data_IF_038929426598
#
_entry.id   IF_038929426598
#
_cell.length_a   1.000
_cell.length_b   1.000
_cell.length_c   1.000
_cell.angle_alpha   90.00
_cell.angle_beta   90.00
_cell.angle_gamma   90.00
#
_symmetry.space_group_name_H-M   'P 1'
#
loop_
_entity.id
_entity.type
_entity.pdbx_description
1 polymer ?
#
# COMPACT_ATOMS: atom_id res chain seq x y z
N UNK A 1 -4.61 2.81 -17.73
CA UNK A 1 -4.97 1.49 -17.56
C UNK A 1 -4.76 0.65 -16.64
N UNK A 2 -3.48 0.25 -16.71
CA UNK A 2 -2.86 -0.14 -15.50
C UNK A 2 -3.22 0.76 -14.25
N UNK A 3 -2.86 1.64 -13.57
CA UNK A 3 -3.36 2.43 -12.58
C UNK A 3 -4.87 2.18 -12.23
N UNK A 4 -6.06 1.76 -13.11
CA UNK A 4 -7.42 2.37 -12.69
C UNK A 4 -7.59 0.71 -12.55
N UNK A 5 -6.70 -0.73 -13.38
CA UNK A 5 -6.88 -1.76 -12.45
C UNK A 5 -6.71 -2.29 -10.98
N UNK A 6 -5.63 -1.66 -10.55
CA UNK A 6 -4.74 -1.69 -9.38
C UNK A 6 -5.79 -1.28 -8.46
N UNK A 7 -6.60 -0.13 -8.66
CA UNK A 7 -7.44 0.64 -8.22
C UNK A 7 -8.43 -0.10 -7.90
N UNK A 8 -9.57 -0.47 -8.98
CA UNK A 8 -10.26 -1.94 -9.16
C UNK A 8 -9.91 -2.62 -7.75
N UNK A 9 -8.82 -3.55 -8.11
CA UNK A 9 -8.67 -4.77 -7.11
C UNK A 9 -8.39 -4.15 -5.98
N UNK A 10 -7.93 -3.14 -5.70
CA UNK A 10 -7.50 -2.71 -3.95
C UNK A 10 -9.13 -2.15 -3.64
N UNK A 11 -10.07 -1.71 -4.43
CA UNK A 11 -11.19 -1.31 -3.84
C UNK A 11 -11.78 -2.79 -3.40
N UNK A 12 -11.81 -3.67 -4.41
CA UNK A 12 -12.48 -4.62 -4.57
C UNK A 12 -11.34 -5.87 -3.10
N UNK A 13 -10.32 -5.68 -2.73
CA UNK A 13 -9.47 -6.33 -1.25
C UNK A 13 -10.32 -6.11 -0.55
N UNK A 14 -9.86 -4.17 -0.60
CA UNK A 14 -10.20 -3.55 0.58
C UNK A 14 -11.92 -4.33 1.17
N UNK A 15 -12.51 -4.04 0.61
CA UNK A 15 -14.03 -4.35 0.35
C UNK A 15 -14.53 -6.06 0.52
N UNK A 16 -13.49 -6.69 0.12
CA UNK A 16 -13.52 -8.11 0.65
C UNK A 16 -12.81 -8.90 1.51
N UNK A 17 -11.93 -8.54 1.95
CA UNK A 17 -10.89 -9.19 2.48
C UNK A 17 -10.32 -9.07 3.80
N UNK A 18 -11.01 -8.45 4.77
CA UNK A 18 -10.38 -7.54 6.03
C UNK A 18 -11.39 -8.51 7.00
N UNK A 19 -12.41 -9.47 6.59
CA UNK A 19 -13.47 -10.23 7.53
C UNK A 19 -13.44 -11.79 7.25
N UNK A 20 -12.25 -12.06 6.48
CA UNK A 20 -12.98 -13.92 6.15
C UNK A 20 -11.43 -14.42 6.66
N UNK A 21 -10.02 -13.84 5.84
CA UNK A 21 -8.16 -14.08 6.47
C UNK A 21 -8.40 -13.58 8.19
N UNK A 22 -9.18 -13.02 8.91
CA UNK A 22 -9.11 -12.59 10.11
C UNK A 22 -10.10 -13.97 10.79
N UNK A 23 -11.09 -14.31 9.92
CA UNK A 23 -11.78 -15.64 10.64
C UNK A 23 -11.38 -16.72 10.65
N UNK A 24 -10.44 -17.31 9.81
CA UNK A 24 -10.42 -18.87 9.46
C UNK A 24 -8.17 -19.60 10.07
N UNK A 25 -8.00 -18.26 10.38
CA UNK A 25 -6.67 -18.65 11.02
C UNK A 25 -6.92 -18.80 12.26
N UNK A 26 -7.50 -19.39 13.03
CA UNK A 26 -8.09 -20.13 13.92
C UNK A 26 -9.05 -21.48 13.48
N UNK A 27 -8.43 -21.68 12.15
CA UNK A 27 -9.57 -23.19 12.57
C UNK A 27 -8.11 -24.09 11.92
N UNK A 28 -8.01 -25.39 12.09
CA UNK A 28 -6.97 -26.53 11.30
C UNK A 28 -7.23 -26.65 10.08
N UNK A 29 -6.65 -25.40 9.50
CA UNK A 29 -6.70 -25.45 7.84
C UNK A 29 -5.95 -26.97 7.27
N UNK A 30 -6.20 -27.00 6.02
CA UNK A 30 -5.55 -27.74 5.55
C UNK A 30 -4.17 -27.08 5.24
N UNK A 31 -3.46 -28.15 4.48
CA UNK A 31 -2.06 -27.66 3.89
C UNK A 31 -2.55 -26.63 2.41
N UNK A 32 -3.36 -27.24 1.74
CA UNK A 32 -3.82 -26.62 0.37
C UNK A 32 -4.66 -25.14 0.75
N UNK A 33 -5.31 -25.36 1.64
CA UNK A 33 -5.61 -23.49 2.20
C UNK A 33 -5.04 -22.80 2.37
N UNK A 34 -4.47 -23.94 3.70
CA UNK A 34 -2.94 -22.67 3.98
C UNK A 34 -2.21 -22.33 3.59
N UNK A 35 -1.52 -22.74 1.99
CA UNK A 35 -0.77 -22.26 0.92
C UNK A 35 -1.89 -21.29 0.15
N UNK A 36 -3.05 -21.63 0.28
CA UNK A 36 -4.06 -20.38 -1.08
C UNK A 36 -4.33 -19.22 -0.51
N UNK A 37 -4.35 -19.48 0.71
CA UNK A 37 -4.78 -17.73 1.49
C UNK A 37 -3.68 -17.34 2.25
N UNK A 38 -1.80 -17.89 2.15
CA UNK A 38 -0.69 -17.41 2.39
C UNK A 38 0.10 -16.84 0.94
N UNK A 39 -0.76 -17.12 -0.01
CA UNK A 39 -0.66 -16.53 -1.75
C UNK A 39 -1.44 -15.57 -1.14
N UNK A 40 -2.69 -15.28 -1.58
CA UNK A 40 -3.47 -14.04 -1.31
C UNK A 40 -3.07 -13.45 -0.61
N UNK A 41 -2.75 -13.39 0.50
CA UNK A 41 -1.97 -12.89 1.56
C UNK A 41 -0.84 -11.77 0.77
N UNK A 42 0.01 -12.66 0.08
CA UNK A 42 1.07 -12.23 -0.88
C UNK A 42 1.53 -11.30 -1.55
N UNK A 43 0.63 -11.69 -2.55
CA UNK A 43 0.13 -11.03 -3.20
C UNK A 43 -0.94 -9.74 -3.22
N UNK A 44 -1.75 -9.53 -2.54
CA UNK A 44 -2.58 -8.55 -1.55
C UNK A 44 -1.42 -7.53 -1.04
N UNK A 45 -0.89 -7.82 -0.35
CA UNK A 45 0.53 -7.00 0.12
C UNK A 45 1.46 -6.42 -0.84
N UNK A 46 1.93 -7.09 -1.63
CA UNK A 46 2.41 -6.67 -2.61
C UNK A 46 1.88 -5.36 -3.99
N UNK A 47 0.44 -5.97 -4.29
CA UNK A 47 -0.18 -4.84 -4.99
C UNK A 47 -0.16 -3.54 -4.27
N UNK A 48 -0.19 -3.53 -2.62
CA UNK A 48 -0.64 -2.32 -1.89
C UNK A 48 0.49 -1.83 -1.76
N UNK A 49 1.35 -2.44 -1.64
CA UNK A 49 2.97 -1.97 -1.79
C UNK A 49 3.51 -1.16 -2.99
N UNK A 50 3.23 -1.68 -4.26
CA UNK A 50 2.96 -1.18 -5.25
C UNK A 50 2.58 -0.04 -5.95
N UNK A 51 1.20 -0.32 -5.34
CA UNK A 51 0.57 0.70 -5.48
C UNK A 51 0.84 2.34 -5.16
N UNK A 52 1.43 1.96 -3.79
CA UNK A 52 1.22 3.19 -2.79
C UNK A 52 2.52 3.65 -3.10
N UNK A 53 3.71 2.87 -3.98
CA UNK A 53 5.00 3.70 -4.54
C UNK A 53 4.37 4.62 -5.64
N UNK A 54 3.90 3.47 -6.65
CA UNK A 54 3.39 4.21 -7.84
C UNK A 54 2.50 5.41 -8.01
N UNK A 55 1.68 5.48 -7.04
CA UNK A 55 0.95 6.59 -6.67
C UNK A 55 1.94 8.11 -6.36
N UNK A 56 2.76 7.52 -5.83
CA UNK A 56 3.61 8.84 -4.98
C UNK A 56 4.44 9.15 -5.99
N UNK A 57 5.07 8.47 -6.59
CA UNK A 57 6.07 8.81 -8.03
C UNK A 57 4.84 9.79 -8.99
N UNK A 58 3.85 9.13 -9.27
CA UNK A 58 2.32 9.62 -9.98
C UNK A 58 2.60 11.10 -9.58
N UNK A 59 2.26 11.49 -8.21
CA UNK A 59 2.34 12.96 -7.64
C UNK A 59 3.37 13.45 -7.82
N UNK A 60 4.53 12.84 -7.78
CA UNK A 60 5.81 13.53 -7.57
C UNK A 60 6.08 14.28 -8.94
N UNK A 61 5.64 13.51 -10.00
CA UNK A 61 5.56 13.89 -11.11
C UNK A 61 5.01 15.42 -12.08
N UNK A 62 3.65 14.92 -11.47
CA UNK A 62 3.03 15.95 -11.81
C UNK A 62 3.26 17.08 -11.29
N UNK A 63 3.39 17.17 -9.78
CA UNK A 63 3.93 18.52 -9.22
C UNK A 63 5.18 19.18 -10.11
N UNK A 64 6.46 18.51 -10.33
CA UNK A 64 7.18 18.79 -11.51
C UNK A 64 6.70 19.40 -12.60
N UNK A 65 5.62 18.81 -13.19
CA UNK A 65 5.12 19.92 -14.89
C UNK A 65 4.79 21.27 -14.78
N UNK A 66 4.27 21.02 -13.15
CA UNK A 66 3.36 22.78 -13.03
C UNK A 66 4.68 23.77 -12.45
N UNK A 67 5.91 23.42 -12.31
CA UNK A 67 7.28 24.09 -11.41
C UNK A 67 7.78 24.59 -12.85
N UNK A 68 7.45 24.12 -14.09
CA UNK A 68 8.22 24.28 -15.30
C UNK A 68 8.19 26.17 -15.38
N UNK A 69 8.85 26.88 -15.58
CA UNK A 69 8.67 28.29 -16.28
C UNK A 69 8.38 28.14 -18.03
N UNK A 70 7.88 28.91 -17.80
CA UNK A 70 6.97 29.22 -19.82
C UNK A 70 7.33 29.56 -20.19
N UNK A 71 8.13 28.83 -21.20
CA UNK A 71 9.18 29.06 -22.45
C UNK A 71 8.30 29.05 -23.14
N UNK A 72 7.50 29.38 -23.95
CA UNK A 72 6.90 29.56 -25.11
C UNK A 72 6.12 28.09 -25.49
N UNK A 73 4.87 27.86 -25.85
CA UNK A 73 3.87 28.31 -26.83
C UNK A 73 2.55 27.36 -26.52
N UNK A 74 1.32 28.31 -27.03
CA UNK A 74 0.18 28.53 -27.55
C UNK A 74 -1.25 27.94 -26.71
N UNK A 75 -1.70 29.40 -26.74
CA UNK A 75 -3.04 29.09 -25.76
C UNK A 75 -3.70 28.14 -26.20
N UNK A 76 -4.87 27.14 -25.30
CA UNK A 76 -6.56 27.17 -25.68
C UNK A 76 -6.68 26.58 -24.16
N UNK A 77 -7.70 27.09 -24.10
CA UNK A 77 -9.30 26.55 -23.44
C UNK A 77 -8.88 26.87 -22.20
N UNK A 78 -9.96 27.53 -21.17
CA UNK A 78 -10.15 27.35 -19.85
C UNK A 78 -10.60 25.94 -19.96
N UNK A 79 -9.64 25.04 -18.66
CA UNK A 79 -10.45 23.68 -18.65
C UNK A 79 -10.76 23.63 -16.91
N UNK A 80 -11.77 24.06 -16.70
CA UNK A 80 -12.58 23.35 -15.22
C UNK A 80 -11.91 23.35 -14.01
N UNK A 81 -12.43 23.75 -13.16
CA UNK A 81 -12.21 23.76 -11.78
C UNK A 81 -12.68 22.43 -11.08
N UNK A 82 -12.05 21.41 -11.87
CA UNK A 82 -12.38 20.02 -11.13
C UNK A 82 -11.54 19.31 -10.96
N UNK A 83 -9.84 19.61 -10.65
CA UNK A 83 -9.15 18.98 -10.22
C UNK A 83 -8.59 19.22 -9.00
N UNK A 84 -9.58 19.96 -7.86
CA UNK A 84 -9.37 19.80 -6.72
C UNK A 84 -10.26 18.91 -5.95
N UNK A 85 -11.19 18.38 -6.73
CA UNK A 85 -11.85 17.18 -5.83
C UNK A 85 -11.41 15.36 -6.52
N UNK A 86 -10.95 15.30 -7.31
CA UNK A 86 -9.66 14.42 -7.67
C UNK A 86 -8.56 14.24 -6.99
N UNK A 87 -8.20 15.40 -6.41
CA UNK A 87 -6.57 15.35 -5.77
C UNK A 87 -7.10 14.64 -3.77
N UNK A 88 -8.27 15.48 -3.36
CA UNK A 88 -8.96 14.74 -2.16
C UNK A 88 -8.97 13.52 -2.32
N UNK A 89 -9.70 12.76 -3.28
CA UNK A 89 -10.02 11.13 -3.05
C UNK A 89 -9.03 10.00 -3.53
N UNK A 90 -7.80 11.02 -3.87
CA UNK A 90 -6.69 10.17 -4.56
C UNK A 90 -5.78 9.53 -3.37
N UNK A 91 -5.55 10.59 -2.79
CA UNK A 91 -5.24 10.51 -0.93
C UNK A 91 -5.94 9.90 -0.28
N UNK A 92 -7.02 10.08 -0.31
CA UNK A 92 -8.07 8.77 0.65
C UNK A 92 -7.58 7.91 0.49
N UNK A 93 -7.48 7.20 -1.37
CA UNK A 93 -6.95 5.91 -1.36
C UNK A 93 -5.80 5.14 -1.13
N UNK A 94 -4.60 6.30 -1.45
CA UNK A 94 -3.10 5.69 -0.99
C UNK A 94 -3.55 5.40 0.67
N UNK A 95 -4.20 6.04 1.51
CA UNK A 95 -4.06 5.99 2.93
C UNK A 95 -4.96 5.16 3.56
N UNK A 96 -5.84 4.75 2.53
CA UNK A 96 -6.54 3.52 3.27
C UNK A 96 -5.82 2.42 3.07
N UNK A 97 -5.09 2.27 1.80
CA UNK A 97 -3.93 1.01 1.25
C UNK A 97 -2.91 0.90 2.57
N UNK A 98 -2.13 2.22 3.11
CA UNK A 98 -1.40 2.18 4.10
C UNK A 98 -2.56 1.37 5.35
N UNK A 99 -3.25 2.02 5.62
CA UNK A 99 -4.36 1.21 6.93
C UNK A 99 -4.44 0.09 6.52
N UNK A 100 -4.74 -0.76 5.75
CA UNK A 100 -4.89 -2.38 5.21
C UNK A 100 -3.67 -2.42 5.31
N UNK A 101 -2.42 -2.16 4.57
CA UNK A 101 -1.69 -3.09 4.98
C UNK A 101 -0.76 -3.06 6.52
N UNK A 102 -1.25 -2.26 7.12
CA UNK A 102 -0.63 -1.95 8.74
C UNK A 102 -1.79 -2.78 9.44
N UNK A 103 -3.05 -3.34 9.04
CA UNK A 103 -4.00 -4.12 9.21
C UNK A 103 -3.72 -5.99 8.89
N UNK A 104 -3.51 -6.16 7.75
CA UNK A 104 -2.86 -7.21 7.46
C UNK A 104 -1.62 -7.38 7.95
N UNK A 105 -0.74 -7.03 8.55
CA UNK A 105 0.67 -6.93 9.21
C UNK A 105 0.20 -7.08 10.64
N UNK A 106 -0.41 -6.70 11.28
CA UNK A 106 -0.67 -6.81 12.93
C UNK A 106 -1.64 -8.44 13.32
N UNK A 107 -2.57 -8.78 11.61
CA UNK A 107 -3.04 -9.68 11.93
C UNK A 107 -1.75 -10.83 12.20
N UNK A 108 -2.62 -12.06 12.70
CA UNK A 108 -1.93 -13.64 12.99
C UNK A 108 -1.52 -14.29 11.64
N UNK A 109 -0.73 -13.63 10.83
CA UNK A 109 -0.86 -14.29 9.63
C UNK A 109 0.76 -15.11 9.37
N UNK A 110 1.75 -15.34 10.61
CA UNK A 110 2.86 -16.02 10.71
C UNK A 110 2.26 -17.22 10.76
N UNK A 111 1.79 -18.15 11.14
CA UNK A 111 0.96 -19.38 10.57
C UNK A 111 0.71 -19.65 9.62
N UNK A 112 0.58 -18.76 8.88
CA UNK A 112 0.25 -19.34 7.54
C UNK A 112 1.54 -19.94 6.28
N UNK A 113 3.01 -19.35 7.28
CA UNK A 113 4.14 -19.89 6.08
C UNK A 113 4.37 -21.45 7.30
N UNK A 114 5.13 -22.06 6.12
CA UNK A 114 5.27 -23.30 6.90
C UNK A 114 6.78 -24.02 6.30
N UNK A 115 7.55 -23.61 6.96
CA UNK A 115 7.59 -23.38 8.72
C UNK A 115 7.27 -21.85 8.70
N UNK A 116 6.63 -20.97 10.38
CA UNK A 116 6.72 -20.16 10.35
C UNK A 116 7.30 -19.10 10.39
N UNK A 117 8.25 -18.77 9.40
CA UNK A 117 8.83 -18.21 9.40
C UNK A 117 8.91 -17.47 7.41
N UNK A 118 8.61 -15.69 7.91
CA UNK A 118 7.98 -15.00 7.20
C UNK A 118 9.03 -14.86 5.96
N UNK A 119 8.74 -15.08 4.60
CA UNK A 119 10.05 -14.86 3.84
C UNK A 119 10.47 -13.23 3.39
N UNK A 120 11.40 -13.50 3.02
CA UNK A 120 12.39 -12.42 3.16
C UNK A 120 11.96 -10.91 1.68
N UNK A 121 11.26 -11.91 0.69
CA UNK A 121 10.66 -11.42 -0.49
C UNK A 121 9.84 -10.52 -0.22
N UNK A 122 8.93 -10.94 0.84
CA UNK A 122 7.48 -10.44 1.51
C UNK A 122 7.75 -9.24 2.05
N UNK A 123 9.20 -9.41 3.13
CA UNK A 123 9.56 -8.49 3.90
C UNK A 123 9.72 -6.82 3.17
N UNK A 124 10.81 -7.75 2.24
CA UNK A 124 11.08 -6.27 1.27
C UNK A 124 10.05 -6.00 0.64
N UNK A 125 9.16 -7.10 0.33
CA UNK A 125 7.84 -6.32 -0.73
C UNK A 125 7.27 -5.22 0.71
N UNK A 126 6.93 -5.73 1.67
CA UNK A 126 6.07 -4.54 2.70
C UNK A 126 6.93 -3.82 2.74
N UNK A 127 8.20 -3.23 3.38
CA UNK A 127 8.95 -2.44 4.05
C UNK A 127 9.30 -1.47 2.39
N UNK A 128 9.24 -1.80 1.44
CA UNK A 128 10.13 -1.19 0.49
C UNK A 128 8.93 0.40 0.79
N UNK A 129 7.79 0.52 0.23
CA UNK A 129 6.56 1.39 0.42
C UNK A 129 7.09 2.42 1.74
N UNK A 130 7.50 1.90 2.78
CA UNK A 130 7.95 2.50 4.09
C UNK A 130 9.10 3.39 4.29
N UNK A 131 9.96 2.85 3.41
CA UNK A 131 11.43 3.68 2.63
C UNK A 131 11.19 4.66 2.19
N UNK A 132 10.39 4.22 1.10
CA UNK A 132 9.78 5.43 -0.04
C UNK A 132 9.20 6.34 0.57
N UNK A 133 8.27 6.40 1.44
CA UNK A 133 7.35 7.51 1.95
C UNK A 133 8.58 8.17 3.19
N UNK A 134 9.09 7.36 4.15
CA UNK A 134 10.07 8.24 5.00
C UNK A 134 10.78 9.24 4.36
N UNK A 135 11.33 9.09 2.78
CA UNK A 135 12.53 9.99 2.17
C UNK A 135 11.47 11.41 1.85
N UNK A 136 10.08 11.49 2.00
CA UNK A 136 9.05 12.33 1.53
C UNK A 136 8.73 13.33 2.70
N UNK A 137 9.45 14.53 2.88
CA UNK A 137 8.76 15.83 4.21
C UNK A 137 7.97 16.17 4.19
N UNK A 138 7.12 16.18 2.67
CA UNK A 138 6.06 16.82 2.46
C UNK A 138 4.61 15.61 3.17
N UNK A 139 5.41 14.50 2.90
CA UNK A 139 4.13 12.96 2.95
C UNK A 139 4.21 12.85 4.61
N UNK A 140 4.92 13.51 5.31
CA UNK A 140 5.53 13.19 6.37
C UNK A 140 4.77 13.66 7.34
N UNK A 141 4.12 14.90 7.34
CA UNK A 141 2.57 15.54 7.63
C UNK A 141 1.69 15.37 7.57
N UNK A 142 1.37 14.09 6.78
CA UNK A 142 -0.02 13.42 6.72
C UNK A 142 0.56 12.66 8.19
N UNK A 143 -1.02 12.63 8.70
CA UNK A 143 -1.40 12.24 10.10
C UNK A 143 -1.47 10.24 9.62
N UNK A 144 -2.51 9.68 8.80
CA UNK A 144 -2.02 8.72 8.59
C UNK A 144 -0.69 8.12 8.03
N UNK A 145 0.32 8.43 6.97
CA UNK A 145 1.49 8.26 7.19
C UNK A 145 2.21 8.10 8.41
N UNK A 146 2.26 9.14 9.26
CA UNK A 146 2.92 9.36 10.41
C UNK A 146 2.55 8.26 11.47
N UNK A 147 1.53 7.99 11.14
CA UNK A 147 0.41 6.80 12.38
C UNK A 147 1.11 5.05 12.07
N UNK A 148 0.74 5.08 10.74
CA UNK A 148 0.87 3.68 10.11
C UNK A 148 2.44 3.38 9.85
N UNK A 149 2.96 4.05 9.15
CA UNK A 149 4.27 3.88 8.83
C UNK A 149 5.25 3.84 9.71
N UNK A 150 5.17 3.89 11.03
CA UNK A 150 6.61 3.48 12.20
C UNK A 150 5.83 1.83 12.76
N UNK A 151 4.50 1.81 12.95
CA UNK A 151 4.25 0.45 13.54
C UNK A 151 4.26 -0.58 12.17
N UNK A 152 3.78 -0.30 11.35
CA UNK A 152 4.31 -1.55 9.83
C UNK A 152 5.85 -1.87 10.25
N UNK A 153 6.84 -0.65 10.54
CA UNK A 153 8.05 -1.19 10.53
C UNK A 153 8.39 -1.75 11.82
N UNK A 154 8.05 -1.18 12.96
CA UNK A 154 8.34 -1.88 13.99
C UNK A 154 7.37 -4.11 14.31
N UNK A 155 6.77 -3.69 13.59
CA UNK A 155 5.91 -5.17 13.54
C UNK A 155 7.11 -6.26 12.69
N UNK A 156 7.48 -5.40 11.54
CA UNK A 156 8.25 -5.65 10.57
C UNK A 156 9.31 -6.72 11.29
N UNK A 157 10.26 -5.61 12.27
CA UNK A 157 11.66 -5.83 13.17
C UNK A 157 11.20 -6.53 14.26
N UNK A 158 10.18 -6.53 15.21
CA UNK A 158 9.94 -7.15 15.99
C UNK A 158 9.47 -8.57 15.84
N UNK A 159 8.05 -8.34 15.19
CA UNK A 159 7.06 -10.21 14.81
C UNK A 159 8.01 -10.76 14.08
N UNK A 160 8.64 -10.36 12.69
CA UNK A 160 9.34 -10.83 11.91
C UNK A 160 10.51 -11.30 11.63
N UNK A 161 11.27 -10.80 12.55
CA UNK A 161 12.88 -11.16 12.63
C UNK A 161 13.53 -10.12 11.33
N UNK A 162 12.97 -9.50 10.70
CA UNK A 162 13.60 -8.59 9.57
C UNK A 162 14.91 -7.97 9.95
N UNK A 163 15.06 -7.83 11.40
CA UNK A 163 16.76 -7.36 11.04
C UNK A 163 18.03 -8.26 12.03
N UNK A 164 17.66 -9.90 11.69
CA UNK A 164 18.55 -10.74 12.09
C UNK A 164 19.15 -11.34 10.69
#
# INVERSE_FOLDING_TARGET
MYMFLIRVVIKIVISLEMIDVQRQIHRDLSIDDRRFHLNIIKMLSCLIAEYIIRFDNDQTNKSLDVDMPPSKKRKKAKASKTYEKSSLTSDSLRDKCLKGLCDIIRSHIKPLWDPSIIDEQFVKCVTKPCYHLIRRTDIAKNPIVKENLPLILTIMINKFEHAR
#
